data_IF_433200972774
#
_entry.id   IF_433200972774
#
_cell.length_a   1.000
_cell.length_b   1.000
_cell.length_c   1.000
_cell.angle_alpha   90.00
_cell.angle_beta   90.00
_cell.angle_gamma   90.00
#
_symmetry.space_group_name_H-M   'P 1'
#
loop_
_entity.id
_entity.type
_entity.pdbx_description
1 polymer ?
#
# COMPACT_ATOMS: atom_id res chain seq x y z
N UNK A 1 15.05 21.27 2.66
CA UNK A 1 14.59 20.12 2.03
C UNK A 1 13.72 18.90 3.45
N UNK A 2 13.17 18.73 4.01
CA UNK A 2 12.31 18.23 5.10
C UNK A 2 12.54 16.17 4.34
N UNK A 3 13.64 15.99 4.68
CA UNK A 3 13.24 14.74 4.04
C UNK A 3 12.74 14.03 4.97
N UNK A 4 11.52 13.32 4.51
CA UNK A 4 10.90 12.38 5.47
C UNK A 4 10.85 10.98 5.23
N UNK A 5 11.32 10.69 6.25
CA UNK A 5 11.75 8.67 6.53
C UNK A 5 10.28 8.16 6.82
N UNK A 6 9.83 6.95 6.12
CA UNK A 6 8.36 6.58 6.23
C UNK A 6 8.93 5.12 6.89
N UNK A 7 8.21 4.32 7.29
CA UNK A 7 8.08 3.04 7.90
C UNK A 7 7.15 2.14 8.31
N UNK A 8 6.79 1.05 7.79
CA UNK A 8 5.39 0.08 8.46
C UNK A 8 5.97 -0.70 9.40
N UNK A 9 5.20 -1.00 10.33
CA UNK A 9 4.78 -2.46 11.38
C UNK A 9 3.69 -2.83 11.02
N UNK A 10 4.30 -4.21 11.69
CA UNK A 10 2.82 -5.19 11.80
C UNK A 10 2.26 -4.53 13.56
N UNK A 11 0.73 -4.00 13.49
CA UNK A 11 0.24 -3.45 14.72
C UNK A 11 0.82 -2.17 15.52
N UNK A 12 1.43 -1.38 14.21
CA UNK A 12 1.54 0.01 15.20
C UNK A 12 1.12 1.28 13.71
N UNK A 13 0.74 0.72 12.11
CA UNK A 13 0.48 0.82 11.19
C UNK A 13 1.64 1.86 10.78
N UNK A 14 1.89 3.18 10.08
CA UNK A 14 2.81 3.53 9.32
C UNK A 14 3.48 4.65 10.48
N UNK A 15 4.64 5.31 10.47
CA UNK A 15 5.52 6.03 11.14
C UNK A 15 6.01 6.84 10.33
N UNK A 16 6.32 8.24 10.35
CA UNK A 16 6.94 8.95 9.92
C UNK A 16 7.93 9.96 10.77
N UNK A 17 8.94 10.52 10.15
CA UNK A 17 10.63 11.06 10.53
C UNK A 17 10.72 12.07 9.78
N UNK A 18 10.81 13.40 10.10
CA UNK A 18 11.08 14.52 9.65
C UNK A 18 12.84 15.14 9.91
N UNK A 19 13.47 13.99 10.37
CA UNK A 19 15.02 14.28 11.36
C UNK A 19 15.66 13.20 10.90
N UNK A 20 15.65 12.38 9.57
CA UNK A 20 16.36 11.20 9.53
C UNK A 20 16.64 10.20 10.14
N UNK A 21 14.91 9.62 10.57
CA UNK A 21 15.03 8.84 11.49
C UNK A 21 15.24 9.20 13.37
N UNK A 22 15.77 10.34 13.82
CA UNK A 22 16.31 10.78 15.23
C UNK A 22 14.56 10.46 16.10
N UNK A 23 13.63 10.95 15.51
CA UNK A 23 12.33 10.96 15.99
C UNK A 23 11.00 10.11 14.91
N UNK A 24 10.14 9.67 15.56
CA UNK A 24 9.12 8.66 14.92
C UNK A 24 7.62 9.17 15.64
N UNK A 25 7.02 9.91 14.51
CA UNK A 25 5.53 10.19 14.77
C UNK A 25 4.50 9.05 13.94
N UNK A 26 3.55 8.95 14.02
CA UNK A 26 2.14 8.11 13.33
C UNK A 26 0.78 8.60 13.62
N UNK A 27 0.00 8.50 12.80
CA UNK A 27 -1.39 8.46 12.40
C UNK A 27 -2.31 8.97 14.13
N UNK A 28 -2.78 9.79 14.87
CA UNK A 28 -3.66 9.65 15.84
C UNK A 28 -4.49 8.10 16.00
N UNK A 29 -4.68 7.53 17.14
CA UNK A 29 -5.30 6.27 17.33
C UNK A 29 -5.87 6.75 18.54
N UNK A 30 -7.53 6.22 18.27
CA UNK A 30 -8.27 5.11 16.69
C UNK A 30 -8.46 6.22 15.52
N UNK A 31 -8.57 7.30 15.39
CA UNK A 31 -9.03 8.33 14.55
C UNK A 31 -7.85 8.12 13.33
N UNK A 32 -7.17 7.85 13.14
CA UNK A 32 -6.08 7.73 12.07
C UNK A 32 -6.67 7.01 10.80
N UNK A 33 -7.56 6.40 10.59
CA UNK A 33 -7.80 5.72 9.35
C UNK A 33 -7.56 4.08 9.23
N UNK A 34 -6.14 3.82 9.57
CA UNK A 34 -5.56 2.32 9.66
C UNK A 34 -5.92 2.14 11.54
N UNK A 35 -6.95 1.00 11.23
CA UNK A 35 -6.98 0.34 12.71
C UNK A 35 -5.43 -0.05 13.11
N UNK A 36 -5.74 -0.18 14.67
CA UNK A 36 -4.17 0.05 15.01
C UNK A 36 -3.80 -0.96 15.33
N UNK A 37 -4.02 -2.42 15.10
CA UNK A 37 -3.59 -3.72 14.98
C UNK A 37 -3.58 -4.11 13.35
N UNK A 38 -3.94 -3.21 12.12
CA UNK A 38 -3.79 -3.86 11.20
C UNK A 38 -2.10 -4.24 10.36
N UNK A 39 -1.87 -4.74 10.02
CA UNK A 39 -0.63 -5.50 9.75
C UNK A 39 0.04 -4.61 8.23
N UNK A 40 0.82 -3.52 8.19
CA UNK A 40 1.26 -2.72 7.28
C UNK A 40 2.54 -3.32 6.96
N UNK A 41 2.42 -4.01 5.76
CA UNK A 41 2.98 -4.79 4.62
C UNK A 41 4.27 -3.98 3.94
N UNK A 42 3.81 -2.82 3.40
CA UNK A 42 4.25 -1.72 2.32
C UNK A 42 4.09 -0.51 2.68
N UNK A 43 5.02 0.44 2.16
CA UNK A 43 4.74 1.64 1.88
C UNK A 43 5.25 1.85 0.74
N UNK A 44 4.61 2.84 -0.10
CA UNK A 44 5.12 3.24 -1.11
C UNK A 44 5.28 4.97 -1.32
N UNK A 45 5.84 5.69 -1.59
CA UNK A 45 6.15 7.01 -1.88
C UNK A 45 6.39 7.55 -3.47
N UNK A 46 5.88 8.65 -4.13
CA UNK A 46 6.26 8.95 -5.44
C UNK A 46 6.92 10.56 -5.69
N UNK A 47 7.93 10.22 -6.18
CA UNK A 47 8.35 12.17 -6.47
C UNK A 47 7.64 12.83 -6.63
N UNK A 48 6.93 12.57 -7.94
CA UNK A 48 5.67 14.16 -8.38
C UNK A 48 4.85 14.17 -7.33
N UNK A 49 4.67 13.28 -5.95
CA UNK A 49 3.45 13.20 -5.23
C UNK A 49 4.11 13.50 -4.02
N UNK A 50 4.74 14.85 -3.53
CA UNK A 50 5.46 14.49 -1.65
C UNK A 50 4.91 14.77 -0.81
N UNK A 51 4.89 14.38 0.21
CA UNK A 51 3.82 13.45 1.49
C UNK A 51 2.93 12.88 0.78
N UNK A 52 2.40 12.55 -0.11
CA UNK A 52 1.76 11.22 -0.73
C UNK A 52 2.33 9.71 0.11
N UNK A 53 1.69 9.11 0.63
CA UNK A 53 1.93 7.81 0.70
C UNK A 53 0.85 6.77 0.72
N UNK A 54 1.41 5.92 0.12
CA UNK A 54 0.17 4.69 0.08
C UNK A 54 1.05 3.81 1.33
N UNK A 55 -0.04 3.03 2.04
CA UNK A 55 0.41 1.32 2.72
C UNK A 55 -0.32 0.34 1.91
N UNK A 56 0.25 -0.82 1.88
CA UNK A 56 -0.30 -1.82 1.61
C UNK A 56 -0.57 -2.59 3.17
N UNK A 57 -1.65 -2.88 3.13
CA UNK A 57 -2.22 -3.74 4.57
C UNK A 57 -2.72 -5.17 4.78
N UNK A 58 -3.31 -5.83 5.91
CA UNK A 58 -3.96 -6.95 5.61
C UNK A 58 -5.67 -6.79 5.51
N UNK A 59 -6.23 -5.61 5.42
CA UNK A 59 -7.08 -5.00 4.80
C UNK A 59 -7.56 -4.53 3.24
N UNK A 60 -6.23 -4.02 2.78
CA UNK A 60 -6.55 -3.51 1.59
C UNK A 60 -5.22 -2.42 1.33
N UNK A 61 -5.20 -1.60 0.55
CA UNK A 61 -4.76 -0.03 0.44
C UNK A 61 -5.12 0.65 0.77
N UNK A 62 -4.31 1.52 1.55
CA UNK A 62 -4.63 2.95 2.23
C UNK A 62 -3.31 3.98 1.64
N UNK A 63 -4.29 5.34 1.68
CA UNK A 63 -3.76 6.77 1.11
C UNK A 63 -3.51 7.36 2.31
N UNK A 64 -2.20 7.83 2.47
CA UNK A 64 -1.83 9.40 3.79
C UNK A 64 -2.77 10.56 3.06
N UNK A 65 -3.68 11.09 3.87
CA UNK A 65 -4.15 12.54 3.52
C UNK A 65 -3.04 13.58 4.85
N UNK A 66 -2.40 14.59 4.18
CA UNK A 66 -1.55 15.24 4.78
C UNK A 66 -2.14 16.20 5.55
N UNK A 67 -3.52 16.50 5.07
CA UNK A 67 -4.40 17.87 5.04
C UNK A 67 -5.23 17.11 6.36
N UNK A 68 -5.75 16.08 6.13
CA UNK A 68 -6.77 16.00 7.34
C UNK A 68 -5.95 15.05 8.50
N UNK A 69 -4.39 14.92 7.73
CA UNK A 69 -3.60 13.57 9.33
C UNK A 69 -4.37 12.77 9.58
N UNK A 70 -4.66 11.63 8.35
CA UNK A 70 -5.47 10.41 8.74
C UNK A 70 -5.11 9.87 7.20
N UNK A 71 -5.38 8.41 7.18
CA UNK A 71 -5.33 6.88 6.38
C UNK A 71 -6.66 7.11 6.02
N UNK A 72 -6.73 7.30 4.42
CA UNK A 72 -8.39 6.60 3.83
C UNK A 72 -8.46 5.84 3.21
N UNK A 73 -8.87 5.01 3.46
CA UNK A 73 -9.03 3.04 2.61
C UNK A 73 -8.85 3.92 1.01
N UNK A 74 -8.28 2.86 -0.02
CA UNK A 74 -8.68 2.97 -1.15
C UNK A 74 -9.84 1.68 -2.08
N UNK A 75 -10.99 2.14 -1.95
CA UNK A 75 -11.65 0.51 -2.32
C UNK A 75 -11.34 0.12 -3.53
N UNK A 76 -11.35 -1.07 -3.06
CA UNK A 76 -10.29 -2.21 -4.12
C UNK A 76 -11.38 -3.58 -4.65
N UNK A 77 -11.37 -4.22 -5.57
CA UNK A 77 -11.26 -5.55 -5.23
C UNK A 77 -10.10 -6.32 -4.40
N UNK A 78 -9.20 -5.85 -3.75
CA UNK A 78 -8.81 -6.79 -2.85
C UNK A 78 -8.72 -6.21 -1.68
N UNK A 79 -9.64 -5.84 -1.20
CA UNK A 79 -10.31 -5.15 0.37
C UNK A 79 -10.36 -6.74 0.75
N UNK A 80 -9.84 -6.83 2.26
CA UNK A 80 -9.67 -8.09 2.55
C UNK A 80 -7.94 -8.96 2.31
N UNK A 81 -7.68 -8.59 1.07
CA UNK A 81 -6.30 -9.61 0.79
C UNK A 81 -5.09 -8.24 1.42
N UNK A 82 -4.26 -9.56 1.33
CA UNK A 82 -3.05 -9.11 2.28
C UNK A 82 -2.13 -8.47 0.87
N UNK A 83 -2.04 -7.02 1.28
CA UNK A 83 -1.58 -6.41 0.12
C UNK A 83 0.30 -6.38 0.28
N UNK A 84 0.92 -7.43 -0.16
CA UNK A 84 2.65 -7.36 -0.02
C UNK A 84 3.21 -6.30 -0.75
N UNK A 85 2.92 -5.73 -1.52
CA UNK A 85 3.98 -4.48 -2.38
C UNK A 85 3.14 -4.03 -3.16
N UNK A 86 3.48 -2.82 -2.94
CA UNK A 86 2.88 -1.53 -3.88
C UNK A 86 3.78 -0.77 -4.54
N UNK A 87 3.40 -0.58 -5.98
CA UNK A 87 4.78 -0.14 -6.87
C UNK A 87 3.94 1.63 -7.64
N UNK A 88 4.80 2.53 -7.36
CA UNK A 88 3.77 3.46 -8.75
C UNK A 88 4.85 3.64 -9.79
N UNK A 89 4.52 4.15 -11.58
CA UNK A 89 5.47 4.17 -12.38
C UNK A 89 6.00 5.45 -11.77
N UNK A 90 7.63 5.53 -12.24
CA UNK A 90 8.49 6.50 -11.59
C UNK A 90 8.21 7.85 -12.88
N UNK A 91 6.95 7.46 -13.92
CA UNK A 91 6.76 9.15 -14.47
C UNK A 91 5.21 9.02 -14.24
N UNK A 92 4.96 8.60 -13.90
CA UNK A 92 3.11 8.31 -13.40
C UNK A 92 2.68 7.93 -12.54
N UNK A 93 2.77 8.92 -11.29
CA UNK A 93 2.06 8.27 -10.02
C UNK A 93 0.48 7.76 -9.90
N UNK A 94 -0.11 7.91 -11.07
CA UNK A 94 -1.48 7.09 -11.60
C UNK A 94 -1.61 6.06 -11.63
N UNK A 95 -0.46 5.62 -12.60
CA UNK A 95 0.05 4.07 -12.78
C UNK A 95 0.32 3.42 -11.16
N UNK A 96 -0.43 2.74 -11.21
CA UNK A 96 -0.22 1.91 -9.44
C UNK A 96 -0.32 0.48 -9.81
N UNK A 97 0.68 -0.28 -9.01
CA UNK A 97 0.45 -1.71 -9.24
C UNK A 97 0.63 -2.30 -7.64
N UNK A 98 -0.38 -3.12 -7.30
CA UNK A 98 -0.35 -4.09 -5.84
C UNK A 98 -0.24 -5.42 -6.39
N UNK A 99 0.78 -6.38 -5.47
CA UNK A 99 0.77 -7.55 -5.40
C UNK A 99 0.44 -8.24 -4.21
N UNK A 100 -0.93 -8.79 -4.04
CA UNK A 100 -1.52 -9.42 -2.63
C UNK A 100 -0.80 -10.77 -2.67
N UNK A 101 -1.51 -11.48 -1.16
CA UNK A 101 -1.67 -12.86 -1.46
C UNK A 101 -3.03 -12.67 -0.83
N UNK A 102 -3.91 -13.89 -1.75
CA UNK A 102 -3.02 -14.80 -2.66
C UNK A 102 -2.80 -14.07 -3.68
N UNK A 103 -1.57 -15.19 -4.22
CA UNK A 103 -0.64 -14.33 -5.16
C UNK A 103 -1.70 -13.82 -6.83
N UNK A 104 -1.88 -12.43 -6.38
CA UNK A 104 -2.29 -11.95 -7.74
C UNK A 104 -2.05 -10.24 -7.86
N UNK A 105 -1.78 -10.01 -9.10
CA UNK A 105 -1.80 -8.52 -9.36
C UNK A 105 -2.84 -7.70 -9.57
N UNK A 106 -2.44 -6.58 -8.98
CA UNK A 106 -3.59 -5.78 -9.58
C UNK A 106 -3.24 -4.27 -10.35
N UNK A 107 -3.75 -3.52 -11.14
CA UNK A 107 -3.67 -2.34 -11.47
C UNK A 107 -4.15 -1.19 -11.52
N UNK A 108 -4.15 -0.14 -11.00
CA UNK A 108 -4.82 1.00 -11.14
C UNK A 108 -4.25 2.23 -12.43
N UNK A 109 -4.99 2.61 -13.18
CA UNK A 109 -4.90 3.88 -13.99
C UNK A 109 -5.16 5.39 -13.66
N UNK A 110 -5.71 5.24 -12.26
CA UNK A 110 -6.11 6.69 -12.01
C UNK A 110 -5.77 7.06 -10.68
N UNK A 111 -4.70 6.78 -10.30
CA UNK A 111 -3.92 7.07 -8.75
C UNK A 111 -5.04 5.73 -7.52
N UNK A 112 -5.32 5.33 -8.17
CA UNK A 112 -6.42 4.13 -6.90
C UNK A 112 -7.69 4.53 -7.03
N UNK A 113 -8.49 5.07 -7.81
CA UNK A 113 -9.39 5.22 -7.46
C UNK A 113 -10.26 3.80 -8.20
N UNK A 114 -9.90 2.90 -9.38
CA UNK A 114 -10.27 2.03 -9.78
C UNK A 114 -9.36 1.44 -10.02
N UNK A 115 -9.47 -0.36 -9.71
CA UNK A 115 -8.33 -1.57 -10.27
C UNK A 115 -8.70 -2.61 -10.65
N UNK A 116 -7.90 -2.99 -11.59
CA UNK A 116 -8.27 -3.97 -12.53
C UNK A 116 -7.43 -4.72 -12.16
N UNK A 117 -7.89 -6.34 -12.22
CA UNK A 117 -7.00 -7.37 -12.13
C UNK A 117 -5.98 -7.56 -13.67
N UNK A 118 -4.35 -7.43 -13.60
CA UNK A 118 -3.90 -8.06 -14.89
C UNK A 118 -3.90 -9.70 -14.82
N UNK A 119 -3.70 -9.78 -15.80
CA UNK A 119 -3.62 -11.16 -16.55
C UNK A 119 -2.22 -11.80 -16.66
N UNK A 120 -1.68 -12.44 -15.69
CA UNK A 120 -0.96 -12.75 -15.87
C UNK A 120 -0.62 -14.16 -16.55
N UNK A 121 -0.23 -14.12 -17.82
CA UNK A 121 0.16 -15.10 -19.10
C UNK A 121 0.65 -16.02 -18.31
N UNK A 122 0.35 -17.57 -18.95
CA UNK A 122 1.13 -18.20 -18.18
C UNK A 122 1.13 -18.86 -16.36
N UNK A 123 0.74 -18.03 -15.86
CA UNK A 123 0.48 -18.51 -14.31
C UNK A 123 -0.36 -19.69 -14.14
N UNK A 124 -0.18 -20.72 -14.47
CA UNK A 124 -1.18 -22.05 -14.47
C UNK A 124 -1.49 -22.13 -12.71
N UNK A 125 -2.73 -21.95 -12.16
CA UNK A 125 -3.20 -22.27 -11.33
C UNK A 125 -2.95 -24.13 -11.11
N UNK A 126 -2.72 -24.47 -10.07
CA UNK A 126 -2.29 -25.62 -9.91
C UNK A 126 -3.20 -26.31 -9.03
N UNK A 127 -4.45 -26.87 -9.56
CA UNK A 127 -5.48 -27.00 -8.63
C UNK A 127 -5.35 -27.90 -7.38
N UNK A 128 -4.23 -28.63 -6.69
CA UNK A 128 -3.77 -29.29 -6.00
C UNK A 128 -2.76 -28.14 -4.71
N UNK A 129 -2.75 -27.07 -5.39
CA UNK A 129 -1.94 -26.20 -4.40
C UNK A 129 -2.21 -25.16 -4.50
N UNK A 130 -3.18 -24.34 -3.46
CA UNK A 130 -3.41 -23.14 -3.66
C UNK A 130 -2.67 -22.11 -3.67
N UNK A 131 -1.77 -22.23 -4.25
CA UNK A 131 -0.52 -21.16 -4.44
C UNK A 131 -0.42 -21.30 -5.44
N UNK A 132 -0.60 -20.16 -6.78
CA UNK A 132 -0.15 -19.63 -8.36
C UNK A 132 1.64 -19.96 -8.12
N UNK A 133 2.70 -21.00 -9.07
CA UNK A 133 3.82 -20.44 -9.00
C UNK A 133 3.64 -19.85 -10.85
N UNK A 134 4.54 -18.86 -10.68
CA UNK A 134 5.09 -18.53 -12.15
C UNK A 134 6.78 -19.31 -12.37
N UNK A 135 6.35 -20.29 -13.13
CA UNK A 135 7.37 -20.68 -14.08
C UNK A 135 8.29 -19.75 -14.93
#
# INVERSE_FOLDING_TARGET
>A
MDVTAYAASIGHSVWFSHDLGESWNRAPTPTGGIYNESRCWCVATHPGRPGEVLSGTDQGVYRWDPRAERWNDLPSPMDGMHILQIAQAPHDPDLIFAGTRPAQLFRSLDGGASWSRCELGNATECDFINTPRVT
#
